data_IF_074959168797
#
_entry.id   IF_074959168797
#
_cell.length_a   1.000
_cell.length_b   1.000
_cell.length_c   1.000
_cell.angle_alpha   90.00
_cell.angle_beta   90.00
_cell.angle_gamma   90.00
#
_symmetry.space_group_name_H-M   'P 1'
#
loop_
_entity.id
_entity.type
_entity.pdbx_description
1 polymer ?
#
# COMPACT_ATOMS: atom_id res chain seq x y z
N UNK A 1 14.44 -15.97 7.53
CA UNK A 1 15.08 -14.78 7.46
C UNK A 1 14.57 -13.94 6.49
N UNK A 2 14.17 -12.87 6.53
CA UNK A 2 13.19 -11.87 5.52
C UNK A 2 14.51 -11.39 4.77
N UNK A 3 14.51 -11.45 3.41
CA UNK A 3 15.21 -10.65 2.25
C UNK A 3 14.99 -8.45 2.97
N UNK A 4 15.34 -7.67 2.97
CA UNK A 4 15.27 -6.59 3.23
C UNK A 4 14.74 -5.97 2.12
N UNK A 5 15.20 -5.64 1.14
CA UNK A 5 14.53 -5.14 -0.52
C UNK A 5 14.57 -5.90 -1.26
N UNK A 6 13.57 -5.75 -2.31
CA UNK A 6 13.19 -6.85 -3.73
C UNK A 6 13.60 -5.81 -4.77
N UNK A 7 14.83 -5.69 -5.59
CA UNK A 7 15.30 -4.72 -6.63
C UNK A 7 14.37 -4.46 -7.55
N UNK A 8 13.60 -5.70 -8.15
CA UNK A 8 12.62 -5.75 -9.09
C UNK A 8 11.38 -4.51 -8.81
N UNK A 9 11.25 -4.67 -8.00
CA UNK A 9 10.16 -3.26 -7.35
C UNK A 9 10.78 -1.66 -7.88
N UNK A 10 11.94 -1.65 -8.11
CA UNK A 10 12.24 -0.26 -8.74
C UNK A 10 11.49 0.46 -9.51
N UNK A 11 11.42 -0.51 -10.78
CA UNK A 11 10.06 0.17 -11.87
C UNK A 11 9.24 0.44 -11.37
N UNK A 12 8.84 -0.34 -10.24
CA UNK A 12 7.03 0.48 -9.83
C UNK A 12 7.76 1.29 -8.99
N UNK A 13 8.76 1.56 -8.27
CA UNK A 13 9.13 2.85 -7.14
C UNK A 13 8.86 4.19 -8.23
N UNK A 14 10.00 4.29 -9.57
CA UNK A 14 9.78 5.14 -10.30
C UNK A 14 8.62 5.62 -10.90
N UNK A 15 7.54 4.69 -11.43
CA UNK A 15 6.24 4.78 -11.88
C UNK A 15 5.76 5.93 -10.77
N UNK A 16 5.20 5.24 -9.47
CA UNK A 16 4.51 5.75 -8.99
C UNK A 16 5.28 7.08 -8.44
N UNK A 17 6.40 7.06 -8.32
CA UNK A 17 7.02 8.35 -8.06
C UNK A 17 7.03 9.57 -8.84
N UNK A 18 6.87 9.39 -9.74
CA UNK A 18 6.98 10.23 -11.05
C UNK A 18 5.38 10.74 -10.96
N UNK A 19 4.24 9.79 -11.18
CA UNK A 19 3.22 10.29 -10.30
C UNK A 19 2.79 11.50 -9.17
N UNK A 20 3.47 10.95 -8.53
CA UNK A 20 3.64 11.76 -7.35
C UNK A 20 4.25 13.25 -7.44
N UNK A 21 5.28 13.49 -8.07
CA UNK A 21 5.91 14.28 -8.62
C UNK A 21 5.35 15.26 -9.25
N UNK A 22 4.43 14.57 -10.42
CA UNK A 22 3.84 15.56 -11.62
C UNK A 22 2.39 16.18 -10.94
N UNK A 23 1.57 15.59 -9.69
CA UNK A 23 0.59 15.93 -9.44
C UNK A 23 0.48 17.35 -9.21
N UNK A 24 1.24 18.38 -8.75
CA UNK A 24 1.48 19.54 -8.46
C UNK A 24 0.70 19.87 -7.40
N UNK A 25 0.39 19.33 -6.38
CA UNK A 25 -0.70 19.36 -4.96
C UNK A 25 -0.23 18.19 -4.00
N UNK A 26 -0.42 18.71 -2.57
CA UNK A 26 0.07 17.48 -1.74
C UNK A 26 -0.96 15.98 -1.83
N UNK A 27 0.36 14.99 -1.75
CA UNK A 27 -0.48 14.00 -2.18
C UNK A 27 -0.33 13.04 -0.98
N UNK A 28 -0.99 11.73 -0.64
CA UNK A 28 -1.68 11.11 0.46
C UNK A 28 -1.32 9.58 -0.12
N UNK A 29 -0.55 8.57 0.34
CA UNK A 29 -0.28 7.28 -0.14
C UNK A 29 -0.04 6.49 0.90
N UNK A 30 -1.31 5.42 0.74
CA UNK A 30 -1.18 4.30 2.01
C UNK A 30 -0.45 3.02 1.33
N UNK A 31 0.24 2.85 2.08
CA UNK A 31 1.25 1.66 1.66
C UNK A 31 0.98 0.33 2.78
N UNK A 32 -0.60 -0.80 2.01
CA UNK A 32 -0.83 -1.78 3.05
C UNK A 32 0.67 -3.31 3.00
N UNK A 33 0.84 -3.55 4.04
CA UNK A 33 1.42 -4.89 4.07
C UNK A 33 2.71 -4.43 3.85
N UNK A 34 2.92 -3.38 4.27
CA UNK A 34 4.21 -2.29 4.10
C UNK A 34 5.63 -2.91 4.13
N UNK A 35 5.36 -4.65 4.90
CA UNK A 35 6.60 -4.41 5.46
C UNK A 35 8.18 -3.69 5.45
N UNK A 36 9.34 -4.16 4.58
CA UNK A 36 10.42 -3.03 5.76
C UNK A 36 10.34 -1.80 4.92
N UNK A 37 9.26 -0.95 4.12
CA UNK A 37 9.38 0.21 3.98
C UNK A 37 9.66 0.88 2.60
N UNK A 38 10.23 0.02 1.62
CA UNK A 38 11.17 0.33 0.72
C UNK A 38 9.78 0.92 -0.17
N UNK A 39 8.82 0.64 -0.20
CA UNK A 39 7.44 1.34 -0.91
C UNK A 39 7.37 3.08 -0.49
N UNK A 40 6.88 2.64 1.31
CA UNK A 40 7.04 3.95 2.13
C UNK A 40 8.19 4.84 1.25
N UNK A 41 9.69 4.67 1.72
CA UNK A 41 10.50 5.58 1.20
C UNK A 41 10.39 6.00 -0.06
N UNK A 42 10.50 5.44 -0.96
CA UNK A 42 10.30 5.67 -2.25
C UNK A 42 9.00 6.67 -2.73
N UNK A 43 7.93 6.64 -1.85
CA UNK A 43 6.61 7.36 -2.24
C UNK A 43 6.96 8.77 -1.35
N UNK A 44 7.96 8.60 -0.29
CA UNK A 44 8.11 9.95 0.64
C UNK A 44 9.30 10.52 0.44
N UNK A 45 10.03 10.34 -0.65
CA UNK A 45 10.92 10.76 -1.02
C UNK A 45 10.56 11.55 -2.45
N UNK A 46 9.75 11.48 -2.99
CA UNK A 46 8.88 11.67 -3.94
C UNK A 46 7.92 12.86 -3.71
N UNK A 47 7.79 13.08 -2.43
CA UNK A 47 7.15 14.46 -1.66
C UNK A 47 5.65 13.78 -0.96
N UNK A 48 5.49 12.56 -0.86
CA UNK A 48 4.06 12.41 -0.12
C UNK A 48 4.09 12.09 1.04
N UNK A 49 2.98 12.52 1.66
CA UNK A 49 2.85 12.21 3.38
C UNK A 49 2.23 10.42 2.97
N UNK A 50 3.15 9.66 3.80
CA UNK A 50 2.71 8.25 3.69
C UNK A 50 2.08 7.86 5.00
N UNK A 51 1.19 7.08 5.04
CA UNK A 51 0.56 5.81 5.85
C UNK A 51 0.83 4.59 5.56
N UNK A 52 1.85 4.20 7.00
CA UNK A 52 2.13 3.28 6.43
C UNK A 52 1.93 1.87 7.38
N UNK A 53 1.28 0.63 7.19
CA UNK A 53 0.92 0.15 7.75
C UNK A 53 1.01 -1.81 7.56
N UNK A 54 1.67 -2.37 9.19
CA UNK A 54 1.91 -3.73 8.89
C UNK A 54 1.38 -4.15 10.25
N UNK A 55 1.27 -5.54 10.13
CA UNK A 55 0.87 -6.22 11.09
C UNK A 55 2.05 -6.83 12.25
N UNK A 56 2.83 -6.49 11.86
CA UNK A 56 4.62 -6.89 12.81
C UNK A 56 5.04 -6.10 13.18
N UNK A 57 4.92 -5.69 14.46
CA UNK A 57 5.75 -4.31 15.13
C UNK A 57 7.12 -4.42 14.87
N UNK A 58 8.16 -5.93 14.34
CA UNK A 58 9.24 -5.99 14.38
C UNK A 58 9.65 -5.16 12.46
N UNK A 59 8.68 -5.37 12.05
CA UNK A 59 8.84 -5.13 10.57
C UNK A 59 8.67 -3.46 10.41
N UNK A 60 7.37 -2.91 11.46
CA UNK A 60 7.18 -1.20 11.75
C UNK A 60 8.47 -0.92 12.04
N UNK A 61 9.26 -1.24 13.19
CA UNK A 61 10.55 -0.89 13.68
C UNK A 61 11.74 -0.88 12.59
N UNK A 62 11.77 -1.83 12.14
CA UNK A 62 12.81 -2.44 11.07
C UNK A 62 12.46 -0.61 9.95
N UNK A 63 11.63 -0.71 9.31
CA UNK A 63 11.23 0.64 8.49
C UNK A 63 11.47 1.81 8.85
N UNK A 64 11.11 1.87 10.27
CA UNK A 64 11.27 3.17 11.02
C UNK A 64 13.08 3.48 10.66
N UNK A 65 14.61 2.70 11.37
CA UNK A 65 15.23 2.63 10.82
C UNK A 65 15.72 2.71 9.64
N UNK A 66 15.06 1.94 8.85
CA UNK A 66 15.52 2.33 7.17
C UNK A 66 15.26 4.02 6.54
N UNK A 67 14.03 4.43 7.03
CA UNK A 67 13.61 6.06 6.78
C UNK A 67 15.18 6.48 7.59
N UNK A 68 15.33 6.46 8.80
CA UNK A 68 15.94 6.95 8.91
C UNK A 68 17.69 7.19 8.30
N UNK A 69 17.82 5.61 8.35
CA UNK A 69 19.49 5.40 7.54
C UNK A 69 19.41 6.04 6.10
N UNK A 70 17.93 6.62 5.83
CA UNK A 70 18.20 6.82 4.30
C UNK A 70 17.63 8.66 4.22
N UNK A 71 18.03 9.07 5.46
CA UNK A 71 17.44 10.67 5.97
C UNK A 71 16.07 11.11 5.64
N UNK A 72 15.40 10.06 5.49
CA UNK A 72 13.96 10.37 5.52
C UNK A 72 12.87 10.31 7.08
N UNK A 73 13.98 10.14 8.26
CA UNK A 73 13.38 10.46 9.77
C UNK A 73 12.45 11.64 9.68
N UNK A 74 12.58 12.72 8.81
CA UNK A 74 11.54 13.94 9.97
C UNK A 74 10.52 14.02 8.39
N UNK A 75 10.38 12.83 7.34
CA UNK A 75 9.67 12.97 6.66
C UNK A 75 8.14 12.61 7.00
N UNK A 76 7.09 13.11 6.04
CA UNK A 76 5.45 13.18 7.09
C UNK A 76 5.31 11.68 7.09
N UNK A 77 5.67 10.64 7.55
CA UNK A 77 5.06 9.27 7.51
C UNK A 77 4.41 8.77 9.00
N UNK A 78 3.09 8.08 8.81
CA UNK A 78 2.45 7.70 10.00
C UNK A 78 2.80 5.96 10.12
N UNK A 79 3.54 5.58 11.14
CA UNK A 79 3.92 4.41 11.36
C UNK A 79 2.73 3.86 12.64
N UNK A 80 2.06 2.56 11.77
CA UNK A 80 0.79 2.00 12.23
C UNK A 80 1.50 0.68 12.13
N UNK A 81 1.22 -0.26 13.43
CA UNK A 81 1.15 -1.58 13.82
C UNK A 81 -0.33 -2.31 13.83
N UNK A 82 -0.91 -2.84 12.62
CA UNK A 82 -2.31 -3.22 12.63
C UNK A 82 -2.59 -4.24 11.28
N UNK A 83 -3.81 -4.82 11.99
CA UNK A 83 -3.62 -5.48 10.73
C UNK A 83 -4.58 -4.71 9.49
N UNK A 84 -4.16 -4.57 8.54
CA UNK A 84 -4.76 -4.08 7.40
C UNK A 84 -6.17 -3.88 7.18
N UNK A 85 -6.96 -5.35 6.99
CA UNK A 85 -8.13 -4.95 6.82
C UNK A 85 -9.17 -4.07 8.05
N UNK A 86 -8.56 -4.34 9.16
CA UNK A 86 -9.16 -3.48 10.44
C UNK A 86 -8.55 -2.08 10.26
N UNK A 87 -7.47 -1.59 9.81
CA UNK A 87 -7.20 -0.45 9.43
C UNK A 87 -7.87 0.21 8.18
N UNK A 88 -7.77 -0.21 7.26
CA UNK A 88 -8.98 0.05 5.88
C UNK A 88 -10.44 0.38 6.72
N UNK A 89 -10.68 -0.50 6.97
CA UNK A 89 -12.35 -0.12 7.78
C UNK A 89 -12.31 0.74 8.91
N UNK A 90 -11.62 1.21 9.74
CA UNK A 90 -11.17 2.08 10.65
C UNK A 90 -11.04 3.57 9.99
N UNK A 91 -10.64 3.32 8.92
CA UNK A 91 -10.10 4.69 8.04
C UNK A 91 -11.29 5.29 7.04
N UNK A 92 -12.16 4.25 6.81
CA UNK A 92 -13.88 4.50 5.84
C UNK A 92 -14.56 5.13 7.24
N UNK A 93 -14.90 4.75 8.01
CA UNK A 93 -15.33 5.47 9.13
C UNK A 93 -15.14 6.56 9.50
N UNK A 94 -13.91 6.89 9.69
CA UNK A 94 -13.34 8.49 9.68
C UNK A 94 -13.27 9.52 8.73
N UNK A 95 -13.96 8.75 7.52
CA UNK A 95 -13.54 9.79 6.24
C UNK A 95 -12.61 9.91 5.82
N UNK A 96 -10.86 9.49 5.88
CA UNK A 96 -9.84 9.75 5.35
C UNK A 96 -9.90 8.62 4.08
N UNK A 97 -9.06 9.56 3.24
CA UNK A 97 -8.77 9.46 1.90
C UNK A 97 -7.40 9.75 1.31
N UNK A 98 -6.99 8.69 0.48
CA UNK A 98 -5.59 8.68 -0.21
C UNK A 98 -5.78 9.27 -1.86
N UNK A 99 -4.52 9.55 -1.98
CA UNK A 99 -4.12 9.50 -3.97
C UNK A 99 -3.83 8.56 -4.21
N UNK A 100 -3.16 7.94 -3.52
CA UNK A 100 -2.04 6.64 -4.18
C UNK A 100 -2.89 5.78 -2.77
N UNK A 101 -3.00 4.28 -3.29
CA UNK A 101 -2.78 3.05 -2.58
C UNK A 101 -1.66 1.90 -3.21
N UNK A 102 -0.95 1.44 -2.20
CA UNK A 102 0.49 0.71 -2.46
C UNK A 102 -0.37 -0.67 -1.76
N UNK A 103 0.06 -2.11 -2.14
CA UNK A 103 0.04 -2.99 -1.26
C UNK A 103 0.72 -4.68 -1.94
N UNK A 104 1.07 -5.00 -1.01
CA UNK A 104 1.82 -6.70 -1.52
C UNK A 104 1.48 -7.26 -0.15
N UNK A 105 0.14 -7.93 -0.35
CA UNK A 105 -0.43 -9.05 0.36
C UNK A 105 0.44 -10.43 0.16
N UNK A 106 0.61 -10.82 1.71
CA UNK A 106 1.09 -12.32 1.38
C UNK A 106 0.36 -13.33 1.16
N UNK A 107 0.69 -14.07 0.63
CA UNK A 107 -0.18 -15.42 0.34
C UNK A 107 -1.18 -16.24 1.88
N UNK A 108 -0.45 -15.69 3.04
CA UNK A 108 -1.09 -15.87 4.39
C UNK A 108 -0.27 -15.04 5.29
N UNK A 109 -0.76 -14.72 6.46
CA UNK A 109 -0.44 -14.13 7.30
C UNK A 109 -1.51 -13.86 8.49
N UNK A 110 -0.67 -13.48 9.96
CA UNK A 110 -1.64 -13.06 11.04
C UNK A 110 -1.02 -11.87 10.89
N UNK A 111 -2.60 -11.27 11.93
CA UNK A 111 -2.57 -9.73 12.27
C UNK A 111 -2.36 -9.93 13.86
N UNK A 112 -1.93 -8.76 14.85
CA UNK A 112 -1.21 -8.53 15.97
C UNK A 112 -2.40 -9.02 16.99
N UNK A 113 -3.46 -9.49 16.79
CA UNK A 113 -4.18 -9.91 17.80
C UNK A 113 -5.15 -11.22 17.00
N UNK A 114 -4.34 -12.30 16.26
CA UNK A 114 -4.53 -13.48 15.96
C UNK A 114 -6.07 -13.34 14.92
N UNK A 115 -5.85 -11.83 13.68
CA UNK A 115 -6.31 -12.04 12.68
C UNK A 115 -5.76 -13.30 11.33
N UNK A 116 -6.93 -13.70 10.61
CA UNK A 116 -6.17 -14.37 10.20
C UNK A 116 -6.24 -13.55 8.45
N UNK A 117 -4.89 -13.79 7.36
CA UNK A 117 -5.15 -13.64 6.16
C UNK A 117 -4.92 -14.69 5.56
N UNK A 118 -5.90 -15.08 4.40
CA UNK A 118 -5.40 -16.10 3.13
C UNK A 118 -6.02 -14.84 1.72
N UNK A 119 -4.32 -15.11 0.95
CA UNK A 119 -4.97 -13.94 -0.21
C UNK A 119 -6.71 -14.56 -1.28
N UNK A 120 -6.32 -15.65 -1.61
CA UNK A 120 -7.54 -16.39 -2.17
C UNK A 120 -9.04 -16.28 -1.44
N UNK A 121 -8.74 -16.01 0.15
CA UNK A 121 -10.48 -15.57 0.04
C UNK A 121 -10.22 -14.05 0.64
N UNK A 122 -9.30 -13.61 0.50
CA UNK A 122 -9.29 -11.92 0.80
C UNK A 122 -9.22 -11.04 0.29
N UNK A 123 -8.64 -11.47 -1.03
CA UNK A 123 -7.71 -9.79 -1.77
C UNK A 123 -8.94 -9.56 -2.37
N UNK A 124 -10.29 -10.00 -2.89
CA UNK A 124 -10.93 -9.26 -3.49
C UNK A 124 -12.17 -8.55 -2.87
N UNK A 125 -12.18 -8.92 -1.54
CA UNK A 125 -13.23 -8.50 -0.81
C UNK A 125 -12.06 -6.93 -0.22
N UNK A 126 -10.66 -7.37 0.18
CA UNK A 126 -10.02 -6.06 0.40
C UNK A 126 -9.94 -4.95 -0.75
N UNK A 127 -9.81 -5.41 -1.69
CA UNK A 127 -9.91 -4.41 -2.85
C UNK A 127 -10.80 -3.48 -2.57
N UNK A 128 -11.95 -4.55 -2.91
CA UNK A 128 -13.20 -3.69 -2.80
C UNK A 128 -13.20 -2.48 -1.77
N UNK A 129 -12.88 -2.95 -0.69
CA UNK A 129 -13.09 -2.02 0.38
C UNK A 129 -12.26 -1.06 0.33
N UNK A 130 -10.91 -1.09 0.21
CA UNK A 130 -9.72 -0.20 -0.17
C UNK A 130 -9.88 0.83 -1.37
N UNK A 131 -10.69 0.87 -2.22
CA UNK A 131 -11.63 1.53 -3.06
C UNK A 131 -12.27 2.64 -2.48
N UNK A 132 -12.89 2.28 -1.50
CA UNK A 132 -13.78 3.15 -0.96
C UNK A 132 -12.72 4.53 -0.06
N UNK A 133 -11.47 4.14 -0.24
CA UNK A 133 -10.31 4.78 0.45
C UNK A 133 -9.72 5.95 -0.43
N UNK A 134 -10.14 5.79 -1.59
CA UNK A 134 -9.29 6.49 -2.93
C UNK A 134 -9.94 8.06 -2.77
N UNK A 135 -9.25 9.37 -3.04
CA UNK A 135 -9.76 10.19 -3.63
C UNK A 135 -10.73 10.38 -4.75
N UNK A 136 -11.06 11.67 -4.34
CA UNK A 136 -12.03 12.15 -5.68
C UNK A 136 -10.90 11.85 -7.30
N UNK A 137 -9.69 12.46 -7.02
CA UNK A 137 -8.93 12.56 -8.41
C UNK A 137 -7.30 11.30 -7.66
N UNK A 138 -6.97 10.19 -7.91
CA UNK A 138 -6.78 9.35 -7.14
C UNK A 138 -5.65 9.45 -8.87
N UNK A 139 -4.28 9.05 -7.85
CA UNK A 139 -3.14 9.11 -8.91
C UNK A 139 -3.04 7.71 -9.44
N UNK A 140 -3.03 6.85 -8.28
CA UNK A 140 -2.68 5.08 -8.88
C UNK A 140 -3.16 4.54 -7.53
N UNK A 141 -3.31 3.01 -7.88
CA UNK A 141 -3.60 1.93 -6.83
C UNK A 141 -2.79 1.15 -7.73
N UNK A 142 -1.90 0.28 -6.95
CA UNK A 142 -0.77 -0.58 -7.05
C UNK A 142 -0.92 -2.09 -6.31
N UNK A 143 -1.02 -2.80 -6.64
CA UNK A 143 -0.86 -4.40 -6.36
C UNK A 143 0.17 -5.06 -6.68
N UNK A 144 0.78 -5.40 -5.64
CA UNK A 144 1.92 -6.47 -5.82
C UNK A 144 1.64 -7.78 -5.69
N UNK A 145 1.74 -8.92 -6.37
CA UNK A 145 1.56 -10.17 -6.03
C UNK A 145 2.66 -11.35 -6.27
N UNK A 146 2.99 -12.09 -5.00
CA UNK A 146 4.26 -12.90 -5.48
C UNK A 146 3.27 -14.60 -5.20
N UNK A 147 1.89 -14.37 -4.69
CA UNK A 147 1.35 -15.51 -4.75
C UNK A 147 1.23 -16.92 -6.24
N UNK A 148 1.63 -17.57 -6.21
CA UNK A 148 1.32 -18.68 -7.60
C UNK A 148 0.18 -18.95 -7.77
N UNK A 149 -1.13 -19.02 -6.65
CA UNK A 149 -2.10 -19.32 -7.29
C UNK A 149 -3.55 -18.11 -7.38
N UNK A 150 -2.85 -16.67 -7.48
CA UNK A 150 -3.05 -15.20 -8.49
C UNK A 150 -2.71 -14.90 -9.57
N UNK A 151 -3.23 -15.23 -10.71
CA UNK A 151 -2.90 -14.56 -11.68
C UNK A 151 -3.04 -13.08 -11.82
N UNK A 152 -2.17 -12.21 -12.77
CA UNK A 152 -2.24 -11.03 -12.75
C UNK A 152 -3.43 -10.66 -13.72
N UNK A 153 -3.87 -11.90 -14.65
CA UNK A 153 -5.07 -11.52 -15.11
C UNK A 153 -6.29 -11.18 -14.40
N UNK A 154 -6.38 -12.17 -13.16
CA UNK A 154 -7.50 -12.26 -11.96
C UNK A 154 -7.14 -10.28 -11.10
N UNK A 155 -6.41 -10.07 -11.03
CA UNK A 155 -6.18 -8.68 -10.12
C UNK A 155 -6.44 -7.78 -10.80
N UNK A 156 -6.38 -7.51 -12.78
CA UNK A 156 -7.13 -6.74 -13.50
C UNK A 156 -8.40 -7.00 -13.61
N UNK A 157 -8.71 -8.11 -13.60
CA UNK A 157 -10.09 -8.35 -13.33
C UNK A 157 -11.07 -7.37 -12.08
N UNK A 158 -10.82 -7.57 -11.11
CA UNK A 158 -10.75 -6.93 -9.58
C UNK A 158 -10.47 -5.30 -9.80
N UNK A 159 -9.78 -4.93 -9.93
CA UNK A 159 -9.47 -3.51 -10.33
C UNK A 159 -10.39 -2.73 -11.61
N UNK A 160 -10.45 -3.79 -12.63
CA UNK A 160 -11.27 -2.80 -13.72
C UNK A 160 -13.04 -2.89 -13.16
N UNK A 161 -13.20 -3.99 -12.30
CA UNK A 161 -14.62 -4.28 -11.67
C UNK A 161 -14.38 -3.23 -10.86
N UNK A 162 -13.55 -3.43 -9.77
CA UNK A 162 -13.71 -2.09 -8.88
C UNK A 162 -13.70 -0.71 -9.14
N UNK A 163 -13.01 -0.17 -9.64
CA UNK A 163 -12.43 1.10 -10.21
C UNK A 163 -12.73 1.57 -11.32
N UNK A 164 -12.97 1.27 -12.46
CA UNK A 164 -13.06 1.51 -13.66
C UNK A 164 -14.08 2.48 -14.00
N UNK A 165 -15.23 1.91 -13.01
CA UNK A 165 -16.96 2.46 -13.32
C UNK A 165 -16.86 3.99 -12.23
N UNK A 166 -16.07 4.09 -11.65
CA UNK A 166 -15.95 4.84 -10.80
C UNK A 166 -15.26 6.07 -10.99
N UNK A 167 -13.81 5.66 -11.72
CA UNK A 167 -12.63 6.62 -12.38
C UNK A 167 -12.09 6.67 -13.40
N UNK A 168 -11.93 7.61 -14.23
CA UNK A 168 -11.32 7.58 -14.96
C UNK A 168 -10.16 7.27 -15.30
N UNK A 169 -9.14 5.97 -16.11
CA UNK A 169 -8.07 5.47 -15.86
C UNK A 169 -7.90 4.28 -16.36
N UNK A 170 -6.43 3.60 -16.53
CA UNK A 170 -6.64 2.25 -16.62
C UNK A 170 -5.90 1.68 -16.15
N UNK A 171 -6.10 0.24 -16.12
CA UNK A 171 -5.49 -1.08 -15.30
C UNK A 171 -4.45 -1.46 -15.93
#
# INVERSE_FOLDING_TARGET
KHTGLFPEQAANWDWFGNKIRKAGRPVKVLNLFAYTGGATLAAAKAGAAVTHVDASKGMVNWAKENARSSGLGDAPIRWIVDDCVKFAEREIRRGNHYDGIIMDPPSYGRGPKGEIWKIEEAIHPFVKLCAQLLSEEPLFYLINSYTTGLAPSVLTYMLSTELLPKYKGSV
#
